data_IF_013858072226
#
_entry.id   IF_013858072226
#
_cell.length_a   1.000
_cell.length_b   1.000
_cell.length_c   1.000
_cell.angle_alpha   90.00
_cell.angle_beta   90.00
_cell.angle_gamma   90.00
#
_symmetry.space_group_name_H-M   'P 1'
#
loop_
_entity.id
_entity.type
_entity.pdbx_description
1 polymer ?
#
# COMPACT_ATOMS: atom_id res chain seq x y z
N UNK A 1 -57.11 -37.64 -38.89
CA UNK A 1 -55.80 -36.62 -39.64
C UNK A 1 -55.15 -36.36 -38.13
N UNK A 2 -54.02 -36.64 -37.99
CA UNK A 2 -53.30 -36.54 -36.42
C UNK A 2 -52.21 -35.44 -36.36
N UNK A 3 -53.09 -34.59 -35.84
CA UNK A 3 -52.20 -33.38 -35.64
C UNK A 3 -50.99 -33.40 -34.88
N UNK A 4 -50.17 -34.73 -35.00
CA UNK A 4 -48.88 -34.37 -34.16
C UNK A 4 -47.93 -34.88 -35.35
N UNK A 5 -48.50 -35.26 -36.60
CA UNK A 5 -47.43 -34.94 -38.27
C UNK A 5 -47.66 -33.73 -38.26
N UNK A 6 -48.62 -32.85 -38.44
CA UNK A 6 -48.73 -31.27 -38.73
C UNK A 6 -47.85 -30.34 -38.12
N UNK A 7 -47.74 -30.83 -36.53
CA UNK A 7 -46.79 -29.67 -35.48
C UNK A 7 -44.99 -30.23 -36.10
N UNK A 8 -45.34 -31.36 -36.21
CA UNK A 8 -43.70 -32.21 -36.61
C UNK A 8 -43.36 -31.27 -37.78
N UNK A 9 -44.15 -31.36 -39.11
CA UNK A 9 -44.02 -30.29 -40.47
C UNK A 9 -43.21 -28.61 -40.04
N UNK A 10 -44.50 -28.51 -39.12
CA UNK A 10 -44.38 -26.81 -38.97
C UNK A 10 -43.10 -26.98 -38.29
N UNK A 11 -42.73 -27.59 -37.31
CA UNK A 11 -41.68 -27.04 -36.54
C UNK A 11 -40.32 -27.49 -37.83
N UNK A 12 -40.27 -28.24 -38.91
CA UNK A 12 -38.94 -28.95 -39.40
C UNK A 12 -38.89 -27.75 -40.68
N UNK A 13 -39.94 -27.34 -41.39
CA UNK A 13 -40.34 -25.91 -42.48
C UNK A 13 -39.32 -25.09 -41.61
N UNK A 14 -39.80 -25.09 -40.70
CA UNK A 14 -39.02 -23.36 -39.93
C UNK A 14 -37.56 -23.61 -39.23
N UNK A 15 -36.89 -25.20 -39.81
CA UNK A 15 -35.64 -24.63 -39.02
C UNK A 15 -34.68 -23.84 -39.95
N UNK A 16 -33.86 -23.30 -39.62
CA UNK A 16 -32.88 -22.61 -40.33
C UNK A 16 -31.64 -22.94 -41.50
N UNK A 17 -31.36 -24.27 -40.42
CA UNK A 17 -30.36 -25.05 -41.80
C UNK A 17 -31.21 -26.26 -42.37
N UNK A 18 -32.56 -26.22 -42.62
CA UNK A 18 -33.19 -26.54 -43.86
C UNK A 18 -33.16 -25.76 -45.30
N UNK A 19 -32.80 -26.24 -45.74
CA UNK A 19 -32.51 -25.63 -47.66
C UNK A 19 -34.02 -25.47 -48.21
N UNK A 20 -34.10 -24.47 -49.06
CA UNK A 20 -35.01 -23.79 -49.55
C UNK A 20 -35.96 -25.10 -50.35
N UNK A 21 -35.23 -25.81 -50.76
CA UNK A 21 -35.77 -26.85 -52.42
C UNK A 21 -36.81 -28.23 -51.25
N UNK A 22 -36.03 -27.92 -50.31
CA UNK A 22 -36.72 -29.34 -48.79
C UNK A 22 -37.38 -28.41 -47.98
N UNK A 23 -37.54 -26.90 -47.99
CA UNK A 23 -38.84 -26.25 -47.32
C UNK A 23 -39.77 -25.89 -48.16
N UNK A 24 -39.80 -26.10 -49.91
CA UNK A 24 -40.97 -26.10 -50.37
C UNK A 24 -41.73 -27.54 -50.69
N UNK A 25 -40.87 -28.13 -50.06
CA UNK A 25 -41.62 -29.88 -50.33
C UNK A 25 -42.59 -29.93 -49.40
N UNK A 26 -41.88 -29.76 -48.24
CA UNK A 26 -42.74 -30.07 -47.03
C UNK A 26 -43.63 -29.04 -46.93
N UNK A 27 -43.60 -27.53 -47.38
CA UNK A 27 -44.75 -26.71 -47.33
C UNK A 27 -46.01 -27.26 -48.59
N UNK A 28 -45.46 -28.15 -49.84
CA UNK A 28 -46.34 -28.42 -50.71
C UNK A 28 -46.85 -29.89 -50.03
N UNK A 29 -46.51 -30.93 -49.17
CA UNK A 29 -46.96 -31.78 -48.45
C UNK A 29 -47.66 -31.36 -47.49
N UNK A 30 -47.39 -30.49 -46.78
CA UNK A 30 -48.39 -30.02 -45.43
C UNK A 30 -49.81 -28.95 -46.17
N UNK A 31 -49.45 -28.38 -47.43
CA UNK A 31 -51.06 -28.06 -47.91
C UNK A 31 -51.66 -28.69 -48.86
N UNK A 32 -51.01 -29.98 -49.09
CA UNK A 32 -52.07 -30.86 -50.31
C UNK A 32 -52.64 -31.82 -49.08
N UNK A 33 -52.24 -32.65 -47.71
CA UNK A 33 -52.85 -33.07 -46.65
C UNK A 33 -53.94 -32.16 -46.15
N UNK A 34 -53.97 -30.90 -46.04
CA UNK A 34 -55.19 -30.24 -45.32
C UNK A 34 -55.96 -29.63 -46.83
N UNK A 35 -55.77 -29.38 -48.17
CA UNK A 35 -56.28 -29.12 -49.31
C UNK A 35 -58.06 -29.35 -49.00
N UNK A 36 -57.92 -30.60 -48.38
CA UNK A 36 -59.76 -31.12 -47.80
C UNK A 36 -60.36 -30.29 -47.19
N UNK A 37 -59.46 -29.52 -46.25
CA UNK A 37 -60.20 -28.54 -44.81
C UNK A 37 -60.47 -27.53 -45.51
N UNK A 38 -59.82 -26.85 -46.39
CA UNK A 38 -59.87 -25.89 -47.41
C UNK A 38 -61.43 -25.90 -48.17
N UNK A 39 -61.61 -27.15 -48.57
CA UNK A 39 -62.96 -27.62 -49.67
C UNK A 39 -63.87 -27.75 -48.43
N UNK A 40 -63.60 -27.96 -47.24
CA UNK A 40 -65.02 -28.66 -46.17
C UNK A 40 -65.10 -27.24 -44.99
N UNK A 41 -63.94 -26.42 -45.05
CA UNK A 41 -64.11 -25.67 -43.93
C UNK A 41 -64.71 -24.25 -44.35
N UNK A 42 -64.10 -23.84 -45.63
CA UNK A 42 -64.32 -22.43 -46.07
C UNK A 42 -63.27 -21.59 -45.87
N UNK A 43 -63.62 -20.09 -47.15
CA UNK A 43 -62.48 -18.64 -46.80
C UNK A 43 -61.98 -18.41 -44.57
N UNK A 44 -63.33 -18.44 -44.25
CA UNK A 44 -63.06 -18.30 -43.26
C UNK A 44 -62.11 -18.94 -42.27
N UNK A 45 -61.96 -20.20 -42.07
CA UNK A 45 -60.86 -20.91 -42.14
C UNK A 45 -59.38 -20.84 -41.95
N UNK A 46 -58.99 -20.81 -43.73
CA UNK A 46 -58.10 -19.95 -44.11
C UNK A 46 -57.36 -18.63 -43.45
N UNK A 47 -58.20 -17.54 -43.61
CA UNK A 47 -57.88 -15.97 -42.83
C UNK A 47 -57.77 -16.49 -41.22
N UNK A 48 -58.53 -17.75 -40.47
CA UNK A 48 -57.77 -17.71 -39.53
C UNK A 48 -56.49 -18.71 -38.97
N UNK A 49 -56.53 -19.04 -40.11
CA UNK A 49 -55.30 -20.01 -40.06
C UNK A 49 -53.66 -19.45 -40.22
N UNK A 50 -53.73 -17.96 -41.48
CA UNK A 50 -52.82 -17.39 -41.77
C UNK A 50 -52.49 -16.45 -40.63
N UNK A 51 -54.22 -15.97 -40.03
CA UNK A 51 -53.72 -14.87 -38.94
C UNK A 51 -53.13 -15.83 -37.49
N UNK A 52 -52.99 -16.83 -37.76
CA UNK A 52 -52.28 -17.83 -36.56
C UNK A 52 -51.28 -18.00 -36.82
N UNK A 53 -50.71 -17.83 -38.09
CA UNK A 53 -49.46 -18.27 -38.88
C UNK A 53 -48.67 -16.61 -38.40
N UNK A 54 -49.19 -15.73 -38.91
CA UNK A 54 -48.53 -14.75 -38.90
C UNK A 54 -48.13 -14.11 -37.52
N UNK A 55 -49.07 -14.14 -36.29
CA UNK A 55 -49.03 -14.08 -34.83
C UNK A 55 -48.16 -14.88 -34.28
N UNK A 56 -47.71 -15.99 -35.08
CA UNK A 56 -46.76 -17.04 -34.22
C UNK A 56 -45.54 -16.59 -35.08
N UNK A 57 -45.48 -16.07 -35.67
CA UNK A 57 -43.87 -15.73 -36.60
C UNK A 57 -43.41 -13.73 -36.08
N UNK A 58 -44.66 -13.23 -35.18
CA UNK A 58 -44.83 -12.33 -34.67
C UNK A 58 -43.80 -12.25 -33.55
N UNK A 59 -44.27 -13.68 -32.49
CA UNK A 59 -43.71 -13.60 -31.47
C UNK A 59 -42.89 -14.46 -31.37
N UNK A 60 -41.79 -14.75 -32.29
CA UNK A 60 -40.91 -15.80 -32.46
C UNK A 60 -40.06 -14.08 -33.04
N UNK A 61 -40.00 -13.59 -33.85
CA UNK A 61 -39.34 -12.53 -34.06
C UNK A 61 -38.94 -11.61 -32.80
N UNK A 62 -39.72 -11.37 -32.07
CA UNK A 62 -39.97 -10.56 -30.58
C UNK A 62 -39.08 -11.40 -29.70
N UNK A 63 -39.22 -12.80 -29.80
CA UNK A 63 -37.96 -13.51 -28.81
C UNK A 63 -36.64 -13.45 -29.35
N UNK A 64 -36.59 -13.38 -30.55
CA UNK A 64 -35.04 -13.13 -31.24
C UNK A 64 -34.35 -12.20 -30.99
N UNK A 65 -35.21 -11.13 -31.41
CA UNK A 65 -34.59 -9.24 -30.81
C UNK A 65 -34.42 -9.34 -29.03
N UNK A 66 -35.23 -10.08 -28.64
CA UNK A 66 -35.00 -9.78 -27.12
C UNK A 66 -33.70 -11.04 -26.83
N UNK A 67 -33.41 -11.86 -27.29
CA UNK A 67 -32.32 -12.90 -27.13
C UNK A 67 -30.38 -12.07 -27.61
N UNK A 68 -30.97 -11.40 -28.62
CA UNK A 68 -29.69 -10.47 -29.31
C UNK A 68 -29.86 -9.19 -28.67
N UNK A 69 -30.69 -8.59 -27.81
CA UNK A 69 -30.73 -7.18 -26.90
C UNK A 69 -29.94 -7.79 -25.33
N UNK A 70 -30.54 -9.21 -24.99
CA UNK A 70 -30.10 -9.27 -24.07
C UNK A 70 -28.06 -9.71 -23.99
N UNK A 71 -27.90 -10.22 -25.01
CA UNK A 71 -26.47 -10.69 -25.55
C UNK A 71 -25.81 -9.54 -25.50
N UNK A 72 -26.17 -8.32 -26.44
CA UNK A 72 -25.34 -7.27 -26.77
C UNK A 72 -25.41 -5.93 -25.05
N UNK A 73 -26.39 -6.35 -24.44
CA UNK A 73 -26.33 -5.64 -22.77
C UNK A 73 -24.88 -6.26 -22.46
N UNK A 74 -24.87 -7.73 -21.77
CA UNK A 74 -24.11 -8.37 -21.43
C UNK A 74 -22.44 -8.20 -22.13
N UNK A 75 -22.23 -8.29 -23.38
CA UNK A 75 -21.06 -7.82 -23.95
C UNK A 75 -20.72 -6.20 -23.32
N UNK A 76 -21.79 -5.29 -23.56
CA UNK A 76 -21.46 -3.77 -23.06
C UNK A 76 -21.17 -4.03 -21.22
N UNK A 77 -21.84 -4.95 -20.35
CA UNK A 77 -21.49 -4.71 -19.47
C UNK A 77 -20.34 -5.11 -18.91
N UNK A 78 -19.50 -6.06 -20.02
CA UNK A 78 -18.16 -6.82 -19.64
C UNK A 78 -16.91 -5.41 -20.29
N UNK A 79 -17.65 -4.85 -21.51
CA UNK A 79 -16.67 -4.24 -21.87
C UNK A 79 -16.13 -2.91 -20.53
N UNK A 80 -17.68 -2.85 -20.07
CA UNK A 80 -17.63 -1.38 -18.85
C UNK A 80 -16.72 -2.09 -17.60
N UNK A 81 -16.73 -3.08 -17.57
CA UNK A 81 -16.10 -3.73 -16.55
C UNK A 81 -14.71 -4.14 -16.59
N UNK A 82 -13.81 -4.36 -17.99
CA UNK A 82 -12.96 -4.29 -18.02
C UNK A 82 -12.63 -2.87 -18.37
N UNK A 83 -12.80 -1.93 -18.89
CA UNK A 83 -12.35 -0.57 -18.96
C UNK A 83 -12.48 0.01 -17.25
N UNK A 84 -13.18 -0.72 -16.79
CA UNK A 84 -13.18 0.00 -14.85
C UNK A 84 -12.15 -0.17 -14.33
N UNK A 85 -11.70 -1.84 -14.94
CA UNK A 85 -10.36 -2.43 -14.43
C UNK A 85 -9.05 -2.04 -14.39
N UNK A 86 -8.79 -1.66 -15.69
CA UNK A 86 -7.79 -1.02 -16.79
C UNK A 86 -7.75 0.56 -15.96
N UNK A 87 -8.59 1.25 -15.76
CA UNK A 87 -8.93 2.43 -14.83
C UNK A 87 -8.09 2.27 -13.95
N UNK A 88 -8.52 1.72 -12.88
CA UNK A 88 -8.18 1.35 -11.63
C UNK A 88 -6.67 0.57 -11.58
N UNK A 89 -6.14 0.03 -11.99
CA UNK A 89 -4.88 -0.81 -12.73
C UNK A 89 -3.87 0.33 -12.98
N UNK A 90 -4.15 1.48 -13.83
CA UNK A 90 -3.64 2.77 -14.13
C UNK A 90 -3.63 3.67 -13.02
N UNK A 91 -4.49 3.67 -12.52
CA UNK A 91 -4.72 4.96 -11.11
C UNK A 91 -3.66 4.39 -9.82
N UNK A 92 -3.86 2.74 -9.65
CA UNK A 92 -2.66 2.44 -9.04
C UNK A 92 -1.19 2.27 -9.51
N UNK A 93 -0.84 1.88 -10.52
CA UNK A 93 0.17 2.34 -10.80
C UNK A 93 1.21 3.96 -10.60
N UNK A 94 0.25 4.74 -11.09
CA UNK A 94 0.18 5.81 -10.92
C UNK A 94 0.82 6.58 -9.55
N UNK A 95 -0.31 6.41 -8.42
CA UNK A 95 -0.02 6.24 -6.95
C UNK A 95 0.94 5.59 -6.69
N UNK A 96 1.39 3.97 -7.53
CA UNK A 96 3.01 3.63 -6.78
C UNK A 96 4.01 4.43 -7.40
N UNK A 97 4.20 4.84 -8.37
CA UNK A 97 4.60 6.00 -8.87
C UNK A 97 5.17 6.86 -7.95
N UNK A 98 4.27 7.69 -7.57
CA UNK A 98 4.36 8.69 -6.75
C UNK A 98 4.67 8.61 -5.32
N UNK A 99 4.86 7.65 -5.17
CA UNK A 99 5.28 6.96 -3.86
C UNK A 99 6.72 6.94 -3.35
N UNK A 100 6.99 5.81 -5.23
CA UNK A 100 8.21 5.71 -5.16
C UNK A 100 8.76 7.16 -5.27
N UNK A 101 8.82 7.91 -6.30
CA UNK A 101 9.43 8.90 -5.90
C UNK A 101 9.58 9.63 -5.21
N UNK A 102 8.55 9.58 -4.36
CA UNK A 102 8.36 10.65 -2.94
C UNK A 102 9.73 9.83 -1.67
N UNK A 103 9.49 8.74 -1.63
CA UNK A 103 10.32 7.93 -1.31
C UNK A 103 11.74 8.07 -1.38
N UNK A 104 12.26 8.25 -2.68
CA UNK A 104 13.57 8.43 -3.35
C UNK A 104 13.86 10.05 -2.44
N UNK A 105 13.34 11.01 -2.96
CA UNK A 105 13.29 12.27 -2.66
C UNK A 105 13.77 12.23 -0.91
N UNK A 106 12.85 11.86 -0.23
CA UNK A 106 12.83 11.46 1.17
C UNK A 106 14.63 10.57 1.98
N UNK A 107 14.21 9.69 0.84
CA UNK A 107 15.63 9.07 1.14
C UNK A 107 17.27 9.75 0.61
N UNK A 108 17.06 10.92 -0.64
CA UNK A 108 17.70 11.57 -0.91
C UNK A 108 18.29 12.75 0.12
N UNK A 109 17.02 13.09 0.57
CA UNK A 109 17.38 14.50 1.80
C UNK A 109 17.65 13.99 2.71
N UNK A 110 17.53 12.38 3.50
CA UNK A 110 18.37 11.72 4.48
C UNK A 110 19.49 11.20 4.53
N UNK A 111 20.11 11.43 3.09
CA UNK A 111 21.45 11.14 2.71
C UNK A 111 22.53 12.25 2.31
N UNK A 112 21.42 13.37 2.61
CA UNK A 112 22.26 14.59 2.41
C UNK A 112 22.36 15.25 3.63
N UNK A 113 21.33 15.24 4.76
CA UNK A 113 21.37 15.13 6.20
C UNK A 113 22.90 14.86 7.03
N UNK A 114 22.41 13.32 6.75
CA UNK A 114 23.78 12.68 6.87
C UNK A 114 25.17 13.23 6.98
N UNK A 115 25.32 13.78 5.41
CA UNK A 115 26.22 14.06 5.50
C UNK A 115 26.75 15.50 5.75
N UNK A 116 25.72 15.85 5.79
CA UNK A 116 25.78 17.54 6.69
C UNK A 116 26.17 16.99 8.27
N UNK A 117 25.90 16.45 8.66
CA UNK A 117 25.25 15.59 9.99
C UNK A 117 27.37 15.41 10.20
N UNK A 118 27.65 14.33 9.59
CA UNK A 118 28.94 13.75 9.55
C UNK A 118 29.91 14.78 9.31
N UNK A 119 30.08 15.52 8.13
CA UNK A 119 30.78 17.08 8.18
C UNK A 119 31.12 17.78 9.43
N UNK A 120 30.11 17.83 9.85
CA UNK A 120 30.15 18.98 11.36
C UNK A 120 30.48 18.24 12.02
N UNK A 121 30.61 16.52 12.68
CA UNK A 121 30.83 16.27 13.22
C UNK A 121 32.76 16.27 12.82
N UNK A 122 33.19 16.10 12.10
CA UNK A 122 34.34 16.04 11.86
C UNK A 122 35.12 17.50 12.13
N UNK A 123 34.41 18.77 12.10
CA UNK A 123 35.05 20.09 12.98
C UNK A 123 35.74 19.96 13.87
N UNK A 124 36.66 21.05 13.95
CA UNK A 124 36.97 21.21 15.39
C UNK A 124 36.15 21.85 16.54
N UNK A 125 35.61 22.42 16.11
CA UNK A 125 33.88 22.99 16.79
C UNK A 125 33.26 22.26 17.01
N UNK A 126 33.16 21.23 16.68
CA UNK A 126 32.08 19.92 17.38
C UNK A 126 33.47 19.25 18.08
N UNK A 127 34.00 18.92 17.87
CA UNK A 127 35.22 17.86 18.96
C UNK A 127 35.49 18.81 19.97
N UNK A 128 35.43 20.41 20.15
CA UNK A 128 35.76 21.13 21.11
C UNK A 128 34.49 21.40 22.14
N UNK A 129 33.25 21.44 21.64
CA UNK A 129 32.01 21.12 22.18
C UNK A 129 31.75 19.60 22.88
N UNK A 130 32.55 18.35 22.03
CA UNK A 130 32.79 17.15 23.01
C UNK A 130 33.42 17.19 24.41
N UNK A 131 34.65 17.36 24.12
CA UNK A 131 35.53 18.07 25.34
C UNK A 131 35.00 18.88 26.21
N UNK A 132 34.77 19.78 25.97
CA UNK A 132 33.95 20.71 26.87
C UNK A 132 33.18 20.11 27.76
N UNK A 133 32.25 19.13 27.31
CA UNK A 133 31.35 18.65 27.60
C UNK A 133 31.71 17.33 28.58
N UNK A 134 32.85 16.77 28.16
CA UNK A 134 33.26 16.02 29.30
C UNK A 134 34.23 16.14 30.30
N UNK A 135 34.86 17.41 29.93
CA UNK A 135 35.59 18.44 31.10
C UNK A 135 34.67 18.39 32.44
N UNK A 136 33.53 18.79 32.36
CA UNK A 136 32.69 19.16 33.15
C UNK A 136 31.84 17.84 33.42
N UNK A 137 31.43 16.90 33.05
CA UNK A 137 30.99 15.59 32.99
C UNK A 137 31.76 14.99 34.32
N UNK A 138 33.25 14.44 33.55
CA UNK A 138 34.34 14.13 34.37
C UNK A 138 34.43 15.03 35.57
N UNK A 139 34.59 16.77 35.92
CA UNK A 139 34.48 16.81 36.66
C UNK A 139 33.38 17.05 38.01
N UNK A 140 32.03 16.75 37.65
CA UNK A 140 30.62 16.78 38.33
C UNK A 140 30.99 15.22 38.58
N UNK A 141 31.53 14.13 37.89
CA UNK A 141 31.71 12.79 38.61
C UNK A 141 32.75 12.34 39.95
N UNK A 142 33.85 13.32 39.67
CA UNK A 142 34.86 13.28 40.47
C UNK A 142 33.90 14.09 42.12
N UNK A 143 33.71 15.25 41.69
CA UNK A 143 32.82 15.99 42.88
C UNK A 143 31.78 14.82 43.55
N UNK A 144 30.96 13.92 42.91
CA UNK A 144 30.12 13.06 43.44
C UNK A 144 31.01 12.20 44.43
N UNK A 145 32.02 11.50 43.69
CA UNK A 145 33.02 10.89 44.34
C UNK A 145 33.56 11.23 45.72
N UNK A 146 34.04 12.49 45.80
CA UNK A 146 34.21 13.37 46.95
C UNK A 146 33.80 12.97 47.96
N UNK A 147 32.39 13.44 47.61
CA UNK A 147 31.28 13.80 48.57
C UNK A 147 30.65 12.51 49.21
N UNK A 148 30.94 11.26 48.68
CA UNK A 148 30.43 9.87 48.89
C UNK A 148 31.58 9.89 49.66
N UNK A 149 32.94 9.97 49.58
CA UNK A 149 34.02 9.43 51.00
C UNK A 149 34.19 10.75 52.13
N UNK A 150 33.56 12.06 51.71
CA UNK A 150 33.28 12.70 53.12
C UNK A 150 32.12 12.14 54.45
N UNK A 151 31.29 11.39 53.61
CA UNK A 151 30.31 10.99 53.84
C UNK A 151 30.62 9.38 54.51
N UNK A 152 31.56 8.73 53.91
CA UNK A 152 31.99 7.51 54.69
C UNK A 152 32.83 8.21 55.66
N UNK A 153 33.78 9.14 55.88
CA UNK A 153 34.41 9.60 57.00
C UNK A 153 34.13 10.50 57.93
N UNK A 154 32.59 10.52 57.74
CA UNK A 154 31.42 11.06 58.06
C UNK A 154 31.16 9.92 59.23
N UNK A 155 30.32 9.10 58.63
CA UNK A 155 29.83 7.82 59.24
C UNK A 155 31.17 7.20 59.89
N UNK A 156 32.37 7.22 59.72
CA UNK A 156 33.00 6.49 60.17
C UNK A 156 33.48 6.82 61.65
N UNK A 157 33.69 8.56 61.58
CA UNK A 157 33.79 9.26 63.14
C UNK A 157 32.72 8.93 64.07
N UNK A 158 31.46 8.85 63.95
CA UNK A 158 30.55 8.72 64.69
C UNK A 158 30.20 7.03 65.31
N UNK A 159 30.32 6.47 64.31
CA UNK A 159 30.05 4.68 64.17
C UNK A 159 30.76 3.88 64.12
N UNK A 160 32.93 4.45 64.41
CA UNK A 160 33.35 3.54 64.21
C UNK A 160 33.52 2.46 62.95
N UNK A 161 32.85 2.54 61.76
CA UNK A 161 32.38 1.39 61.02
C UNK A 161 32.42 2.21 59.47
N UNK A 162 33.34 1.83 58.83
CA UNK A 162 33.03 2.28 57.31
C UNK A 162 32.76 1.18 56.49
N UNK A 163 32.21 1.50 55.23
CA UNK A 163 31.93 1.03 54.06
C UNK A 163 32.96 1.04 52.89
N UNK A 164 34.09 0.05 53.39
CA UNK A 164 35.21 0.14 52.49
C UNK A 164 34.98 -0.69 50.70
N UNK A 165 33.70 -0.98 50.20
CA UNK A 165 33.21 -1.25 48.74
C UNK A 165 33.17 0.57 48.44
N UNK A 166 31.67 1.10 49.17
CA UNK A 166 31.75 2.38 48.64
C UNK A 166 32.93 3.83 48.65
N UNK A 167 34.24 3.29 49.30
CA UNK A 167 35.84 4.05 49.68
C UNK A 167 36.26 3.42 48.24
N UNK A 168 36.32 1.75 47.90
CA UNK A 168 37.23 1.53 46.89
C UNK A 168 35.95 1.83 45.97
N UNK A 169 34.97 1.91 45.38
CA UNK A 169 34.51 2.89 44.05
C UNK A 169 34.43 3.73 43.87
N UNK A 170 34.13 4.59 44.69
CA UNK A 170 34.35 6.24 45.08
C UNK A 170 36.25 6.34 44.57
N UNK A 171 37.17 5.45 45.62
CA UNK A 171 38.25 6.15 44.85
C UNK A 171 38.76 5.89 43.54
N UNK A 172 37.71 4.84 42.78
CA UNK A 172 38.54 4.43 41.37
C UNK A 172 37.54 5.40 40.57
N UNK A 173 36.74 5.66 41.00
CA UNK A 173 36.06 6.87 40.22
C UNK A 173 36.53 8.46 40.18
N UNK A 174 37.02 8.39 41.15
CA UNK A 174 37.97 9.91 41.44
C UNK A 174 39.55 10.10 40.51
N UNK A 175 40.19 8.37 40.29
CA UNK A 175 41.10 7.96 39.48
C UNK A 175 40.76 8.24 38.06
N UNK A 176 39.60 7.42 37.30
CA UNK A 176 39.24 7.25 36.03
C UNK A 176 38.92 8.59 35.91
N UNK A 177 38.38 9.18 36.94
CA UNK A 177 37.63 10.76 36.37
C UNK A 177 38.33 12.03 36.45
N UNK A 178 39.96 12.25 36.87
CA UNK A 178 40.77 12.90 36.84
C UNK A 178 41.72 12.31 35.37
N UNK A 179 41.84 11.36 35.01
CA UNK A 179 42.31 10.79 34.24
C UNK A 179 41.56 11.57 32.56
N UNK A 180 40.67 11.24 32.68
CA UNK A 180 39.11 11.56 31.73
C UNK A 180 39.39 13.39 31.72
N UNK A 181 39.30 14.15 32.94
CA UNK A 181 39.25 15.17 32.99
C UNK A 181 40.32 15.68 32.04
N UNK A 182 42.10 15.10 33.01
CA UNK A 182 43.07 15.81 32.24
C UNK A 182 43.36 15.74 30.61
N UNK A 183 43.00 14.60 30.05
CA UNK A 183 43.07 14.26 28.50
C UNK A 183 41.92 15.03 28.02
N UNK A 184 40.97 15.83 28.60
CA UNK A 184 39.50 16.24 27.52
C UNK A 184 40.16 17.57 27.97
N UNK A 185 40.62 18.03 29.03
CA UNK A 185 40.80 19.31 29.13
C UNK A 185 42.09 19.89 28.33
N UNK A 186 43.09 18.89 27.99
CA UNK A 186 44.35 18.75 27.08
C UNK A 186 43.98 19.25 25.56
N UNK A 187 42.87 18.30 25.27
CA UNK A 187 42.06 18.41 23.84
C UNK A 187 41.53 19.19 23.54
N UNK A 188 40.78 20.02 24.90
CA UNK A 188 40.15 21.17 24.73
C UNK A 188 40.75 22.40 24.46
N UNK A 189 42.36 22.49 25.18
CA UNK A 189 42.98 23.51 25.06
C UNK A 189 43.44 23.65 23.87
N UNK A 190 44.09 22.50 22.92
CA UNK A 190 44.47 22.03 21.95
C UNK A 190 43.67 22.33 20.74
N UNK A 191 42.17 22.50 21.24
CA UNK A 191 41.45 22.67 20.26
C UNK A 191 40.87 24.43 19.73
N UNK A 192 41.57 25.07 21.09
CA UNK A 192 41.29 26.19 21.27
C UNK A 192 40.25 26.62 22.38
N UNK A 193 39.96 26.01 23.15
CA UNK A 193 39.30 26.14 24.21
C UNK A 193 39.90 27.55 25.21
N UNK A 194 38.85 28.57 25.55
CA UNK A 194 38.98 29.65 26.10
C UNK A 194 39.62 29.61 27.68
N UNK A 195 38.85 28.95 28.14
CA UNK A 195 39.21 28.50 29.84
C UNK A 195 40.52 28.78 30.13
N UNK A 196 40.89 29.04 30.99
CA UNK A 196 42.20 29.29 31.88
C UNK A 196 42.42 27.53 32.87
N UNK A 197 41.50 27.20 33.41
CA UNK A 197 40.98 26.20 34.35
C UNK A 197 40.45 25.31 33.65
N UNK A 198 40.58 24.01 34.45
CA UNK A 198 39.26 22.68 34.45
C UNK A 198 37.89 23.47 35.07
N UNK A 199 38.32 24.20 36.00
CA UNK A 199 36.84 25.03 36.28
C UNK A 199 35.95 25.79 36.27
N UNK A 200 36.82 26.49 35.10
CA UNK A 200 36.45 27.74 34.31
C UNK A 200 35.65 27.30 32.87
N UNK A 201 35.94 25.63 32.49
CA UNK A 201 35.25 25.05 31.57
C UNK A 201 33.16 25.24 31.72
N UNK A 202 32.64 25.59 30.47
CA UNK A 202 31.16 25.38 30.64
C UNK A 202 31.14 24.25 28.87
N UNK A 203 30.15 23.78 29.01
CA UNK A 203 29.70 23.23 27.90
C UNK A 203 29.30 24.21 26.81
N UNK A 204 30.11 24.01 25.53
CA UNK A 204 29.80 24.71 25.00
C UNK A 204 27.91 24.25 24.03
N UNK A 205 27.59 24.89 23.11
CA UNK A 205 26.49 24.31 22.39
C UNK A 205 26.86 23.67 21.34
N UNK A 206 26.53 22.51 21.07
CA UNK A 206 26.52 21.56 20.06
C UNK A 206 26.48 22.04 18.56
N UNK A 207 27.39 22.56 17.57
CA UNK A 207 27.36 22.83 16.82
C UNK A 207 26.61 22.61 15.32
N UNK A 208 26.28 20.95 15.64
CA UNK A 208 25.70 20.04 14.67
C UNK A 208 24.41 20.19 15.16
N UNK A 209 23.17 21.13 16.07
CA UNK A 209 22.07 20.72 16.92
C UNK A 209 21.22 21.30 15.79
N UNK A 210 19.92 20.56 14.86
CA UNK A 210 19.48 21.32 13.96
C UNK A 210 19.83 21.43 12.58
N UNK A 211 20.89 20.97 12.21
CA UNK A 211 21.28 19.97 10.91
C UNK A 211 20.87 18.77 10.01
#
# INVERSE_FOLDING_TARGET
MDIYYDLVDIARINNPELDENSKNNLVKTFQMRHRFIANSCGEKFMMAYDKYLNKVSELREAEYIEAINKKNAKEREKEEWEEEIRLAKQARDRADAEREEQARLIDAKKRENRQKINLCKSTNNYKLFIESSNVVSARNSIKVAQDVLKEEDRLQSFSGVTRLDRRYAAAQRIEYGQKTLNQSFAKYKQLGGSASSVANVTPLNNPCKGL
#
